data_IF_624247324734
#
_entry.id   IF_624247324734
#
_cell.length_a   1.000
_cell.length_b   1.000
_cell.length_c   1.000
_cell.angle_alpha   90.00
_cell.angle_beta   90.00
_cell.angle_gamma   90.00
#
_symmetry.space_group_name_H-M   'P 1'
#
loop_
_entity.id
_entity.type
_entity.pdbx_description
1 polymer ?
#
# COMPACT_ATOMS: atom_id res chain seq x y z
N UNK A 1 12.66 14.29 -6.46
CA UNK A 1 12.52 13.56 -5.70
C UNK A 1 13.66 13.50 -4.95
N UNK A 2 13.71 13.00 -4.00
CA UNK A 2 14.67 12.53 -2.71
C UNK A 2 14.76 11.07 -3.09
N UNK A 3 16.01 10.08 -2.99
CA UNK A 3 16.01 9.02 -3.38
C UNK A 3 16.16 7.93 -1.86
N UNK A 4 15.65 6.97 -1.93
CA UNK A 4 15.11 6.16 -0.31
C UNK A 4 15.81 4.51 -0.82
N UNK A 5 15.35 3.64 -0.02
CA UNK A 5 16.12 2.67 0.24
C UNK A 5 15.12 1.22 -0.29
N UNK A 6 15.74 0.20 -0.76
CA UNK A 6 15.10 -0.73 -1.18
C UNK A 6 14.65 -1.06 0.40
N UNK A 7 13.37 -1.91 0.43
CA UNK A 7 12.70 -2.48 2.01
C UNK A 7 12.68 -3.99 2.00
N UNK A 8 12.95 -4.54 0.88
CA UNK A 8 12.84 -5.89 1.01
C UNK A 8 11.78 -6.52 1.35
N UNK A 9 10.43 -6.07 1.12
CA UNK A 9 9.47 -6.59 1.48
C UNK A 9 9.06 -7.91 0.72
N UNK A 10 7.69 -8.36 2.00
CA UNK A 10 7.74 -9.88 1.51
C UNK A 10 6.26 -9.21 -0.35
N UNK A 11 6.19 -10.93 -0.86
CA UNK A 11 5.07 -11.22 -1.99
C UNK A 11 3.63 -10.60 -1.23
N UNK A 12 3.09 -10.30 -0.13
CA UNK A 12 2.16 -10.15 0.06
C UNK A 12 2.47 -9.54 1.90
N UNK A 13 1.53 -8.16 1.66
CA UNK A 13 1.35 -7.39 2.86
C UNK A 13 0.29 -7.02 3.72
N UNK A 14 -0.43 -8.04 4.35
CA UNK A 14 -1.69 -7.20 4.61
C UNK A 14 -2.30 -6.23 4.70
N UNK A 15 -3.22 -5.28 5.04
CA UNK A 15 -3.38 -3.69 5.21
C UNK A 15 -4.08 -4.46 6.74
N UNK A 16 -4.19 -4.27 8.02
CA UNK A 16 -4.46 -3.95 9.46
C UNK A 16 -5.34 -2.69 9.02
N UNK A 17 -6.78 -2.48 9.46
CA UNK A 17 -7.00 -1.39 9.84
C UNK A 17 -7.11 -1.22 11.54
N UNK A 18 -7.93 -2.30 12.08
CA UNK A 18 -7.89 -2.33 13.84
C UNK A 18 -6.96 -3.41 14.47
N UNK A 19 -7.26 -3.19 15.68
CA UNK A 19 -6.42 -4.41 16.54
C UNK A 19 -7.00 -5.59 16.46
N UNK A 20 -6.09 -6.95 16.26
CA UNK A 20 -6.21 -8.32 16.79
C UNK A 20 -6.42 -8.29 18.50
N UNK A 21 -7.28 -8.77 18.64
CA UNK A 21 -7.56 -9.45 20.16
C UNK A 21 -6.51 -10.39 21.14
N UNK A 22 -5.70 -10.84 20.10
CA UNK A 22 -4.60 -12.22 20.36
C UNK A 22 -3.26 -12.13 19.31
N UNK A 23 -1.89 -11.43 19.56
CA UNK A 23 -1.07 -11.38 19.05
C UNK A 23 -1.11 -12.69 18.24
N UNK A 24 -0.22 -12.86 17.76
CA UNK A 24 0.18 -14.11 16.56
C UNK A 24 1.13 -13.64 15.85
N UNK A 25 1.66 -14.49 14.95
CA UNK A 25 3.01 -14.56 14.17
C UNK A 25 2.78 -14.26 13.33
N UNK A 26 3.46 -13.47 12.29
CA UNK A 26 3.68 -12.90 10.99
C UNK A 26 4.87 -13.62 9.85
N UNK A 27 5.48 -14.61 10.42
CA UNK A 27 6.69 -14.86 9.72
C UNK A 27 6.60 -15.50 8.21
N UNK A 28 5.54 -15.98 7.92
CA UNK A 28 5.33 -16.48 6.28
C UNK A 28 5.53 -15.12 5.64
N UNK A 29 5.27 -13.35 5.87
CA UNK A 29 5.12 -12.05 5.38
C UNK A 29 6.34 -11.41 5.54
N UNK A 30 7.51 -11.79 6.89
CA UNK A 30 9.04 -11.33 7.07
C UNK A 30 8.46 -10.70 8.46
N UNK A 31 7.07 -11.06 8.91
CA UNK A 31 6.72 -9.74 10.36
C UNK A 31 6.50 -8.28 9.34
N UNK A 32 6.17 -8.15 8.67
CA UNK A 32 5.65 -6.90 7.73
C UNK A 32 3.95 -7.07 7.52
N UNK A 33 3.57 -5.88 8.46
CA UNK A 33 2.30 -5.79 8.17
C UNK A 33 2.16 -4.21 7.50
N UNK A 34 0.46 -4.14 7.13
CA UNK A 34 0.65 -2.63 6.66
C UNK A 34 -0.16 -1.85 7.56
N UNK A 35 -0.28 -0.52 8.07
CA UNK A 35 -1.52 -0.21 9.14
C UNK A 35 -2.27 0.86 8.47
N UNK A 36 -3.60 1.03 8.23
CA UNK A 36 -4.25 1.47 7.82
C UNK A 36 -4.26 2.96 8.42
N UNK A 37 -4.24 4.01 6.99
CA UNK A 37 -4.33 5.84 7.80
C UNK A 37 -5.70 6.43 8.03
N UNK A 38 -6.61 5.63 7.76
CA UNK A 38 -8.05 5.57 7.95
C UNK A 38 -8.39 5.84 9.65
N UNK A 39 -7.88 5.03 10.64
CA UNK A 39 -8.35 4.92 12.01
C UNK A 39 -6.46 4.97 13.02
N UNK A 40 -5.56 5.66 12.21
CA UNK A 40 -4.06 6.15 12.57
C UNK A 40 -4.43 7.74 12.51
N UNK A 41 -4.88 8.44 11.93
CA UNK A 41 -5.66 9.83 11.72
C UNK A 41 -6.72 10.10 12.36
N UNK A 42 -6.72 11.46 12.83
CA UNK A 42 -8.13 11.79 13.14
C UNK A 42 -8.85 11.93 11.95
N UNK A 43 -10.34 11.81 12.28
CA UNK A 43 -11.44 12.13 10.95
C UNK A 43 -10.98 13.57 10.15
N UNK A 44 -10.54 15.06 11.13
CA UNK A 44 -10.26 15.86 10.51
C UNK A 44 -8.06 15.85 9.27
N UNK A 45 -7.92 14.59 9.83
CA UNK A 45 -6.63 14.26 9.13
C UNK A 45 -5.57 15.51 10.06
N UNK A 46 -5.79 15.98 11.11
CA UNK A 46 -4.93 16.90 11.34
C UNK A 46 -4.05 16.84 12.90
N UNK A 47 -4.30 15.33 13.31
CA UNK A 47 -3.26 14.82 13.96
C UNK A 47 -3.55 13.90 14.18
N UNK A 48 -2.41 12.68 14.63
CA UNK A 48 -2.68 11.44 14.84
C UNK A 48 -3.49 10.62 16.66
N UNK A 49 -4.43 9.84 16.20
CA UNK A 49 -5.55 9.55 16.98
C UNK A 49 -4.41 9.07 18.25
N UNK A 50 -5.48 9.38 19.89
CA UNK A 50 -4.76 8.79 20.86
C UNK A 50 -4.35 7.10 20.92
N UNK A 51 -5.21 6.76 20.40
CA UNK A 51 -4.69 5.51 20.25
C UNK A 51 -3.44 4.73 19.83
N UNK A 52 -2.91 5.65 18.96
CA UNK A 52 -1.32 5.38 18.48
C UNK A 52 -0.20 6.02 19.34
N UNK A 53 -0.84 6.69 20.21
CA UNK A 53 0.32 7.55 20.77
C UNK A 53 1.67 6.26 21.75
N UNK A 54 1.45 5.34 22.21
CA UNK A 54 1.92 4.43 22.84
C UNK A 54 2.76 3.62 21.43
N UNK A 55 2.70 4.38 20.48
CA UNK A 55 3.06 3.19 18.95
C UNK A 55 2.11 2.62 18.66
N UNK A 56 2.26 2.44 17.05
CA UNK A 56 1.20 1.33 16.38
C UNK A 56 1.14 0.30 16.73
N UNK A 57 2.15 -0.78 17.06
CA UNK A 57 2.53 -2.09 17.42
C UNK A 57 1.43 -1.97 19.00
N UNK A 58 1.69 -1.35 20.04
CA UNK A 58 1.29 -1.33 20.83
C UNK A 58 -0.84 -1.46 20.54
N UNK A 59 -0.99 0.10 19.56
CA UNK A 59 -2.34 0.33 19.28
C UNK A 59 -3.15 -0.94 18.85
N UNK A 60 -2.28 -1.60 17.76
CA UNK A 60 -2.65 -3.04 16.81
C UNK A 60 -2.94 -3.96 17.40
N UNK A 61 -2.47 -4.20 18.48
CA UNK A 61 -1.76 -5.25 19.66
C UNK A 61 -0.71 -6.57 19.15
N UNK A 62 0.10 -5.91 18.73
CA UNK A 62 1.10 -6.40 17.88
C UNK A 62 2.49 -6.99 18.51
N UNK A 63 3.30 -7.70 18.62
CA UNK A 63 4.38 -8.00 18.72
C UNK A 63 5.48 -6.92 18.42
N UNK A 64 6.46 -6.59 19.41
CA UNK A 64 7.74 -5.90 19.17
C UNK A 64 8.64 -6.13 17.97
N UNK A 65 8.64 -7.97 17.54
CA UNK A 65 9.21 -7.94 16.08
C UNK A 65 8.90 -7.85 14.89
N UNK A 66 7.64 -7.17 14.81
CA UNK A 66 6.63 -6.53 13.99
C UNK A 66 6.82 -5.41 13.30
N UNK A 67 7.39 -4.85 11.98
CA UNK A 67 7.43 -4.11 11.35
C UNK A 67 5.93 -3.77 10.35
N UNK A 68 6.00 -2.24 10.25
CA UNK A 68 4.90 -1.30 10.04
C UNK A 68 5.38 -0.44 8.29
N UNK A 69 4.34 -0.77 7.44
CA UNK A 69 4.32 0.05 6.58
C UNK A 69 3.33 0.88 6.43
N UNK A 70 3.07 1.72 6.81
CA UNK A 70 1.88 3.42 6.89
C UNK A 70 1.13 3.12 5.62
N UNK A 71 0.24 3.32 5.48
CA UNK A 71 -0.51 3.78 4.00
C UNK A 71 -1.78 4.62 3.88
N UNK A 72 -1.91 5.37 3.79
CA UNK A 72 -2.75 6.26 3.10
C UNK A 72 -4.10 6.52 1.88
N UNK A 73 -4.30 5.19 1.50
CA UNK A 73 -5.65 5.26 0.85
C UNK A 73 -6.87 5.43 1.49
N UNK A 74 -7.13 6.67 1.94
CA UNK A 74 -8.13 6.57 3.20
C UNK A 74 -9.28 8.34 2.20
N UNK A 75 -10.19 8.73 2.85
CA UNK A 75 -10.73 10.06 2.31
C UNK A 75 -10.28 11.31 2.11
N UNK A 76 -10.46 11.64 1.07
CA UNK A 76 -9.77 13.00 0.24
C UNK A 76 -10.21 14.08 1.42
N UNK A 77 -11.12 14.37 2.42
CA UNK A 77 -11.35 15.23 3.16
C UNK A 77 -10.22 15.07 4.35
N UNK A 78 -9.97 13.67 4.92
CA UNK A 78 -9.00 13.58 5.43
C UNK A 78 -7.33 13.85 5.05
N UNK A 79 -7.56 13.61 3.81
CA UNK A 79 -6.04 14.00 3.00
C UNK A 79 -5.37 15.37 2.75
N UNK A 80 -7.14 16.04 3.07
CA UNK A 80 -6.83 17.62 3.14
C UNK A 80 -6.38 18.50 4.50
N UNK A 81 -6.84 17.79 5.52
CA UNK A 81 -6.65 18.26 6.49
C UNK A 81 -4.94 17.56 6.89
N UNK A 82 -5.05 16.50 6.94
CA UNK A 82 -3.21 16.36 6.63
C UNK A 82 -2.98 17.09 5.82
N UNK A 83 -3.03 17.42 4.85
CA UNK A 83 -2.03 18.50 4.05
C UNK A 83 -1.99 19.88 4.86
N UNK A 84 -2.97 20.23 5.11
CA UNK A 84 -2.73 21.32 6.01
C UNK A 84 -2.11 21.09 7.70
N UNK A 85 -1.90 19.96 8.46
CA UNK A 85 -1.49 19.81 9.49
C UNK A 85 0.19 19.13 9.04
N UNK A 86 0.68 18.76 8.34
CA UNK A 86 1.56 17.40 7.66
C UNK A 86 2.64 17.96 8.39
N UNK A 87 2.86 19.28 8.50
CA UNK A 87 4.61 19.57 9.87
C UNK A 87 3.86 19.02 11.10
N UNK A 88 3.09 19.50 11.54
CA UNK A 88 3.53 19.00 12.92
C UNK A 88 3.27 17.50 13.16
N UNK A 89 2.63 16.56 12.05
CA UNK A 89 2.00 15.07 11.68
C UNK A 89 3.66 14.20 11.83
N UNK A 90 4.97 15.36 10.86
CA UNK A 90 5.48 14.40 10.48
C UNK A 90 6.58 14.27 11.91
N UNK A 91 6.36 14.77 12.97
CA UNK A 91 7.31 14.85 14.28
C UNK A 91 6.90 13.62 14.77
N UNK A 92 4.64 13.65 14.89
CA UNK A 92 4.76 12.42 15.71
C UNK A 92 4.88 10.84 14.67
N UNK A 93 5.11 11.11 13.66
CA UNK A 93 5.10 10.24 12.71
C UNK A 93 6.59 9.32 13.22
N UNK A 94 7.73 10.22 13.29
CA UNK A 94 9.04 9.57 13.67
C UNK A 94 8.95 8.94 15.08
N UNK A 95 8.15 8.92 15.86
CA UNK A 95 8.07 7.94 16.76
C UNK A 95 7.25 7.03 16.66
N UNK A 96 6.40 6.96 15.74
CA UNK A 96 5.94 5.73 15.37
C UNK A 96 7.05 3.99 15.19
N UNK A 97 8.17 4.55 14.50
CA UNK A 97 9.22 3.51 13.73
C UNK A 97 9.04 2.85 13.07
N UNK A 98 7.89 3.29 12.10
CA UNK A 98 7.83 2.08 10.74
C UNK A 98 8.76 2.14 9.85
N UNK A 99 8.54 0.59 9.57
CA UNK A 99 9.65 0.08 8.32
C UNK A 99 9.62 1.23 7.17
N UNK A 100 8.11 1.56 6.89
CA UNK A 100 7.97 1.92 5.26
C UNK A 100 6.59 3.32 5.52
N UNK A 101 6.72 4.31 5.15
CA UNK A 101 5.25 5.11 5.02
C UNK A 101 5.16 5.34 3.34
N UNK A 102 3.82 5.11 3.08
CA UNK A 102 3.64 5.09 1.71
C UNK A 102 3.02 6.82 1.26
N UNK A 103 3.58 7.59 1.14
CA UNK A 103 3.52 9.19 0.86
C UNK A 103 2.16 9.72 0.48
N UNK A 104 1.52 10.31 0.80
CA UNK A 104 -0.40 10.52 0.28
C UNK A 104 -0.29 10.76 -1.06
N UNK A 105 -1.28 10.38 -1.73
CA UNK A 105 -1.27 10.18 -3.32
C UNK A 105 -3.13 11.15 -3.00
N UNK A 106 -2.39 11.86 -3.29
CA UNK A 106 -4.23 13.13 -3.56
C UNK A 106 -4.88 12.30 -5.03
N UNK A 107 -5.61 12.20 -4.94
CA UNK A 107 -6.86 11.92 -5.42
C UNK A 107 -7.05 12.73 -7.37
N UNK A 108 -6.51 11.69 -8.05
CA UNK A 108 -6.69 11.89 -9.77
C UNK A 108 -7.42 11.45 -10.51
N UNK A 109 -8.78 12.36 -10.32
CA UNK A 109 -10.01 11.51 -10.70
C UNK A 109 -10.30 12.12 -12.27
N UNK A 110 -10.33 11.29 -13.40
CA UNK A 110 -10.58 11.23 -14.93
C UNK A 110 -11.67 12.52 -15.31
N UNK A 111 -12.62 12.75 -14.68
CA UNK A 111 -13.78 13.90 -14.70
C UNK A 111 -12.47 15.18 -13.97
N UNK A 112 -11.41 15.19 -13.82
CA UNK A 112 -11.05 16.69 -13.26
C UNK A 112 -10.32 17.54 -14.37
N UNK A 113 -10.43 18.62 -14.02
CA UNK A 113 -9.75 19.49 -15.01
C UNK A 113 -8.17 19.10 -14.83
N UNK A 114 -7.56 19.17 -15.90
CA UNK A 114 -5.95 18.93 -16.30
C UNK A 114 -5.08 19.72 -15.28
N UNK A 115 -5.16 21.16 -14.93
CA UNK A 115 -4.63 21.78 -13.87
C UNK A 115 -4.71 20.97 -12.24
N UNK A 116 -6.05 20.26 -12.36
CA UNK A 116 -6.09 19.75 -10.49
C UNK A 116 -5.21 18.74 -10.46
N UNK A 117 -4.92 17.65 -11.52
CA UNK A 117 -3.99 16.39 -12.14
C UNK A 117 -2.74 16.96 -11.65
N UNK A 118 -2.24 18.06 -12.16
CA UNK A 118 -0.58 18.85 -11.97
C UNK A 118 -0.91 19.27 -10.80
N UNK A 119 -1.57 19.78 -9.94
CA UNK A 119 -1.64 19.82 -8.76
C UNK A 119 -1.53 19.06 -7.57
N UNK A 120 -2.78 17.98 -7.86
CA UNK A 120 -2.63 17.28 -6.57
C UNK A 120 -1.18 16.00 -6.86
N UNK A 121 -1.04 15.79 -8.16
CA UNK A 121 0.79 15.15 -8.69
C UNK A 121 1.80 15.75 -8.02
N UNK A 122 1.93 17.35 -7.91
CA UNK A 122 2.81 18.23 -7.29
C UNK A 122 2.61 18.43 -6.00
N UNK A 123 1.46 18.16 -5.23
CA UNK A 123 1.61 17.96 -3.54
C UNK A 123 1.65 16.61 -3.26
N UNK A 124 1.52 15.65 -4.12
CA UNK A 124 2.06 13.85 -3.58
C UNK A 124 3.98 13.93 -3.61
N UNK A 125 4.34 14.79 -4.43
CA UNK A 125 5.71 15.12 -4.87
C UNK A 125 5.99 16.01 -3.62
N UNK A 126 5.59 16.95 -3.17
CA UNK A 126 6.06 17.57 -1.83
C UNK A 126 5.86 17.06 -0.48
N UNK A 127 4.89 16.45 -0.38
CA UNK A 127 4.42 15.91 0.65
C UNK A 127 5.81 14.10 1.09
N UNK A 128 5.76 13.59 0.01
CA UNK A 128 7.03 12.77 -0.26
C UNK A 128 8.25 13.21 0.51
N UNK A 129 8.95 14.30 -0.43
CA UNK A 129 10.16 15.12 0.06
C UNK A 129 10.12 15.71 1.32
N UNK A 130 9.19 16.11 1.46
CA UNK A 130 9.32 16.66 3.10
C UNK A 130 9.33 15.83 3.72
N UNK A 131 8.50 14.34 3.82
CA UNK A 131 8.58 13.23 4.84
C UNK A 131 10.64 12.48 4.77
N UNK A 132 11.12 12.46 3.41
CA UNK A 132 12.45 12.45 3.65
C UNK A 132 13.25 13.49 4.00
N UNK A 133 13.11 14.33 4.22
CA UNK A 133 14.14 15.40 4.43
C UNK A 133 14.09 15.57 6.04
N UNK A 134 12.53 14.99 6.94
CA UNK A 134 12.47 15.31 7.64
C UNK A 134 12.92 13.76 8.78
N UNK A 135 13.42 12.99 7.61
CA UNK A 135 14.04 11.54 7.89
C UNK A 135 13.43 10.43 8.18
N UNK A 136 12.33 10.17 7.44
CA UNK A 136 10.87 9.25 7.64
C UNK A 136 11.25 8.49 6.53
N UNK A 137 10.84 7.24 6.60
CA UNK A 137 10.97 6.42 5.35
C UNK A 137 9.90 6.50 4.21
N UNK A 138 10.17 7.26 3.22
CA UNK A 138 8.75 7.86 2.88
C UNK A 138 9.24 7.11 1.64
N UNK A 139 7.61 6.43 1.39
CA UNK A 139 7.60 5.63 -0.39
C UNK A 139 6.82 6.64 -1.26
N UNK A 140 7.59 7.24 -2.82
CA UNK A 140 6.09 8.12 -3.39
C UNK A 140 5.38 6.69 -3.66
N UNK A 141 3.97 7.34 -3.86
CA UNK A 141 3.08 6.40 -4.56
C UNK A 141 2.90 7.24 -6.02
N UNK A 142 2.70 6.57 -6.91
CA UNK A 142 3.01 6.85 -8.38
C UNK A 142 1.40 7.86 -8.62
N UNK A 143 0.93 8.89 -8.24
CA UNK A 143 -0.06 9.13 -8.96
C UNK A 143 -0.23 9.59 -10.23
N UNK A 144 -1.13 9.49 -11.47
CA UNK A 144 -0.99 9.75 -12.64
C UNK A 144 -2.59 9.49 -13.57
N UNK A 145 -2.51 10.51 -14.52
CA UNK A 145 -3.75 10.22 -15.33
C UNK A 145 -3.11 9.95 -16.61
N UNK A 146 -2.00 10.90 -17.07
CA UNK A 146 -1.57 10.52 -18.60
C UNK A 146 -0.26 10.17 -18.45
N UNK A 147 0.26 9.67 -19.61
CA UNK A 147 1.41 9.14 -20.08
C UNK A 147 2.59 9.98 -19.50
N UNK A 148 1.96 11.36 -20.08
CA UNK A 148 3.09 12.45 -19.88
C UNK A 148 3.44 12.18 -18.06
N UNK A 149 2.34 11.91 -17.53
CA UNK A 149 2.85 12.40 -15.76
C UNK A 149 3.50 10.82 -15.15
N UNK A 150 3.41 9.41 -16.00
CA UNK A 150 4.31 8.45 -15.89
C UNK A 150 5.55 8.54 -16.51
N UNK A 151 5.43 9.37 -17.52
CA UNK A 151 7.14 9.66 -18.22
C UNK A 151 7.59 10.36 -17.10
N UNK A 152 7.03 11.69 -16.60
CA UNK A 152 7.56 12.56 -15.21
C UNK A 152 7.74 11.79 -14.24
N UNK A 153 7.05 10.69 -13.52
CA UNK A 153 7.41 10.00 -12.59
C UNK A 153 8.95 8.78 -12.97
N UNK A 154 8.91 8.18 -14.26
CA UNK A 154 9.84 7.49 -14.69
C UNK A 154 11.39 8.32 -14.10
N UNK A 155 10.90 9.67 -14.97
CA UNK A 155 12.55 10.64 -15.11
C UNK A 155 13.23 10.60 -13.56
N UNK A 156 12.18 11.15 -12.87
CA UNK A 156 12.35 11.27 -11.15
C UNK A 156 12.59 10.26 -10.50
N UNK A 157 12.45 9.05 -10.65
CA UNK A 157 12.91 7.30 -10.32
C UNK A 157 14.32 7.33 -10.48
N UNK A 158 14.97 7.57 -12.17
CA UNK A 158 15.65 7.47 -12.94
C UNK A 158 16.82 8.56 -12.00
N UNK A 159 17.02 9.49 -12.35
CA UNK A 159 17.87 10.94 -11.83
C UNK A 159 17.82 10.86 -9.94
N UNK A 160 16.85 10.12 -9.31
CA UNK A 160 17.34 11.05 -7.43
C UNK A 160 17.89 8.92 -7.37
N UNK A 161 17.84 7.85 -7.77
CA UNK A 161 18.43 6.76 -7.46
C UNK A 161 16.72 6.50 -6.59
N UNK A 162 15.60 6.11 -6.73
CA UNK A 162 14.11 5.64 -6.50
C UNK A 162 14.70 4.26 -6.29
N UNK A 163 14.43 3.77 -5.04
CA UNK A 163 14.42 1.96 -5.02
C UNK A 163 13.26 1.25 -4.79
N UNK A 164 12.21 1.89 -4.05
CA UNK A 164 10.87 1.23 -3.72
C UNK A 164 9.61 2.41 -3.70
N UNK A 165 8.86 2.15 -4.62
CA UNK A 165 8.22 2.69 -4.78
C UNK A 165 6.43 2.00 -4.69
N UNK A 166 5.38 2.64 -4.47
CA UNK A 166 3.79 1.93 -4.74
C UNK A 166 3.30 2.73 -5.79
N UNK A 167 2.28 1.71 -6.86
CA UNK A 167 1.29 1.56 -7.61
C UNK A 167 0.11 1.81 -7.21
N UNK A 168 -0.75 2.28 -7.51
CA UNK A 168 -2.60 2.08 -6.41
C UNK A 168 -3.32 1.61 -7.76
N UNK A 169 -4.46 0.38 -7.37
CA UNK A 169 -5.28 0.28 -8.47
C UNK A 169 -6.01 0.64 -7.86
N UNK A 170 -6.38 1.08 -6.74
CA UNK A 170 -7.58 1.23 -5.49
C UNK A 170 -9.27 1.82 -6.11
N UNK A 171 -8.95 2.86 -7.26
CA UNK A 171 -9.90 3.24 -7.88
C UNK A 171 -10.39 2.35 -9.24
N UNK A 172 -9.71 1.58 -9.25
CA UNK A 172 -10.25 0.38 -10.87
C UNK A 172 -11.31 -0.73 -10.44
N UNK A 173 -12.15 -0.91 -11.18
CA UNK A 173 -12.55 -1.60 -11.35
C UNK A 173 -12.16 -3.08 -11.71
N UNK A 174 -11.78 -3.93 -10.54
CA UNK A 174 -10.81 -5.25 -11.05
C UNK A 174 -11.55 -6.61 -11.43
N UNK A 175 -13.37 -6.29 -11.27
CA UNK A 175 -13.87 -7.08 -11.92
C UNK A 175 -13.43 -8.20 -13.66
N UNK A 176 -13.50 -9.04 -13.39
CA UNK A 176 -13.31 -9.96 -14.73
C UNK A 176 -13.83 -8.85 -16.34
N UNK A 177 -15.32 -8.64 -16.27
CA UNK A 177 -15.64 -8.10 -17.13
C UNK A 177 -15.47 -6.42 -16.94
N UNK A 178 -13.99 -6.16 -16.95
CA UNK A 178 -13.64 -4.98 -15.98
C UNK A 178 -13.75 -4.21 -17.51
N UNK A 179 -14.03 -3.02 -16.80
CA UNK A 179 -14.07 -1.70 -17.83
C UNK A 179 -13.28 -1.05 -18.01
N UNK A 180 -12.59 -0.09 -18.92
CA UNK A 180 -11.51 0.20 -19.83
C UNK A 180 -10.49 0.66 -18.33
N UNK A 181 -10.72 0.76 -17.65
CA UNK A 181 -10.07 1.29 -16.12
C UNK A 181 -9.41 0.50 -15.55
N UNK A 182 -9.38 -0.88 -16.00
CA UNK A 182 -8.17 -2.05 -15.52
C UNK A 182 -7.44 -2.13 -16.27
N UNK A 183 -7.76 -1.87 -17.81
CA UNK A 183 -7.40 -2.01 -19.40
C UNK A 183 -6.04 -0.64 -19.17
N UNK A 184 -6.62 0.63 -18.88
CA UNK A 184 -5.69 1.60 -18.93
C UNK A 184 -4.40 1.39 -17.69
N UNK A 185 -4.95 1.37 -16.01
CA UNK A 185 -3.85 1.15 -15.37
C UNK A 185 -3.07 0.14 -15.15
N UNK A 186 -3.57 -1.04 -16.22
CA UNK A 186 -2.59 -2.11 -16.49
C UNK A 186 -1.50 -1.95 -17.31
N UNK A 187 -2.24 -0.68 -18.28
CA UNK A 187 -1.00 -0.72 -19.45
C UNK A 187 0.09 0.78 -18.59
N UNK A 188 -0.47 1.21 -17.97
CA UNK A 188 0.63 2.02 -17.49
C UNK A 188 1.29 1.91 -16.20
N UNK A 189 1.00 0.71 -15.53
CA UNK A 189 1.71 -0.60 -14.62
C UNK A 189 2.60 -0.94 -15.51
N UNK A 190 2.64 -1.56 -17.27
CA UNK A 190 3.41 -1.78 -17.57
C UNK A 190 4.60 -1.16 -18.41
N UNK A 191 3.79 0.61 -19.03
CA UNK A 191 4.79 1.43 -19.25
C UNK A 191 5.92 1.63 -18.02
N UNK A 192 5.48 1.62 -17.06
CA UNK A 192 6.40 2.07 -15.80
C UNK A 192 7.69 1.03 -15.74
N UNK A 193 7.01 -0.53 -15.58
CA UNK A 193 7.78 -1.21 -15.13
C UNK A 193 8.65 -1.58 -16.18
N UNK A 194 8.60 -1.26 -17.64
CA UNK A 194 9.32 -1.77 -18.31
C UNK A 194 10.93 -0.33 -18.57
N UNK A 195 10.40 0.93 -18.27
CA UNK A 195 10.96 2.10 -17.83
C UNK A 195 11.63 1.91 -17.23
N UNK A 196 11.24 2.32 -15.88
CA UNK A 196 12.28 1.84 -14.93
C UNK A 196 13.58 1.00 -14.21
N UNK A 197 13.95 1.42 -13.76
CA UNK A 197 15.68 0.54 -13.38
C UNK A 197 14.85 -0.88 -12.54
N UNK A 198 15.46 -2.38 -13.01
CA UNK A 198 14.70 -3.29 -12.34
C UNK A 198 15.12 -3.70 -11.05
N UNK A 199 15.88 -2.94 -10.44
CA UNK A 199 16.24 -2.76 -9.14
C UNK A 199 15.48 -2.20 -8.51
N UNK A 200 14.56 -1.06 -8.60
CA UNK A 200 13.42 -1.07 -7.88
C UNK A 200 11.89 -1.75 -7.95
N UNK A 201 11.73 -1.87 -6.47
CA UNK A 201 10.84 -2.64 -5.52
C UNK A 201 9.55 -1.80 -5.98
N UNK A 202 8.46 -2.47 -6.54
CA UNK A 202 7.14 -1.90 -6.55
C UNK A 202 5.70 -2.72 -5.47
N UNK A 203 5.34 -1.80 -4.67
CA UNK A 203 4.36 -2.24 -4.25
C UNK A 203 3.04 -1.90 -4.89
N UNK A 204 2.28 -2.83 -5.09
CA UNK A 204 1.04 -2.80 -5.95
C UNK A 204 -0.09 -3.20 -4.81
N UNK A 205 -0.67 -1.73 -4.61
CA UNK A 205 -1.96 -1.88 -3.88
C UNK A 205 -3.05 -1.87 -4.61
N UNK A 206 -4.35 -2.59 -3.91
CA UNK A 206 -5.33 -2.48 -4.02
C UNK A 206 -6.18 -3.83 -4.86
N UNK A 207 -5.22 -4.74 -5.00
CA UNK A 207 -5.54 -6.15 -5.61
C UNK A 207 -5.29 -7.20 -4.99
N UNK A 208 -6.65 -7.76 -4.98
CA UNK A 208 -6.38 -9.12 -4.24
C UNK A 208 -6.87 -10.42 -4.90
N UNK A 209 -7.75 -9.92 -6.25
CA UNK A 209 -7.67 -11.64 -6.80
C UNK A 209 -6.97 -12.09 -7.48
N UNK A 210 -6.34 -12.93 -7.47
CA UNK A 210 -5.17 -14.08 -8.03
C UNK A 210 -5.01 -13.72 -9.08
N UNK A 211 -6.11 -13.97 -10.17
CA UNK A 211 -6.21 -13.89 -11.46
C UNK A 211 -5.20 -12.46 -12.16
N UNK A 212 -6.07 -11.77 -11.30
CA UNK A 212 -5.30 -10.07 -11.52
C UNK A 212 -4.15 -10.14 -11.28
N UNK A 213 -3.58 -10.59 -10.08
CA UNK A 213 -1.94 -10.70 -9.74
C UNK A 213 -1.50 -11.51 -10.74
N UNK A 214 -1.47 -12.86 -11.12
CA UNK A 214 -0.85 -13.25 -12.43
C UNK A 214 -0.72 -12.60 -13.42
N UNK A 215 -1.35 -11.84 -13.81
CA UNK A 215 -1.60 -10.56 -15.21
C UNK A 215 -0.12 -9.55 -14.30
N UNK A 216 -0.56 -8.87 -13.37
CA UNK A 216 0.53 -8.39 -12.88
C UNK A 216 1.83 -8.98 -12.95
N UNK A 217 2.46 -10.01 -12.15
CA UNK A 217 3.14 -10.92 -12.07
C UNK A 217 3.79 -11.70 -13.95
N UNK A 218 3.10 -11.48 -14.40
CA UNK A 218 3.53 -12.16 -15.71
C UNK A 218 3.99 -10.68 -16.62
N UNK A 219 4.08 -9.52 -16.33
CA UNK A 219 4.34 -8.30 -17.12
C UNK A 219 5.87 -7.97 -16.08
N UNK A 220 5.86 -7.80 -14.70
CA UNK A 220 7.01 -7.74 -13.45
C UNK A 220 8.11 -8.53 -13.51
N UNK A 221 7.84 -9.79 -14.41
CA UNK A 221 8.93 -10.78 -15.13
C UNK A 221 10.01 -10.92 -13.41
N UNK A 222 10.95 -10.44 -13.45
CA UNK A 222 12.44 -10.78 -12.51
C UNK A 222 12.07 -9.56 -11.51
N UNK A 223 11.34 -8.19 -11.56
CA UNK A 223 10.98 -7.28 -10.31
C UNK A 223 10.56 -7.96 -9.73
N UNK A 224 11.29 -7.28 -8.19
CA UNK A 224 10.18 -7.65 -7.26
C UNK A 224 8.75 -6.68 -6.82
N UNK A 225 8.10 -7.37 -6.77
CA UNK A 225 7.07 -6.84 -6.41
C UNK A 225 6.11 -7.59 -5.48
N UNK A 226 5.72 -6.72 -4.54
CA UNK A 226 4.79 -6.83 -3.42
C UNK A 226 3.35 -6.61 -3.52
N UNK A 227 2.45 -6.73 -3.19
CA UNK A 227 1.05 -6.91 -3.06
C UNK A 227 0.35 -6.34 -2.08
N UNK A 228 -0.35 -5.14 -1.59
CA UNK A 228 -0.65 -5.15 -0.34
C UNK A 228 -2.55 -4.80 -0.74
N UNK A 229 -3.28 -5.17 0.35
CA UNK A 229 -4.66 -5.35 0.59
C UNK A 229 -4.79 -5.54 1.82
N UNK A 230 -6.42 -5.02 1.89
CA UNK A 230 -7.23 -5.69 3.11
C UNK A 230 -8.14 -6.93 2.98
N UNK A 231 -7.91 -7.62 1.87
CA UNK A 231 -8.83 -8.75 1.63
C UNK A 231 -8.99 -9.71 2.87
N UNK A 232 -7.35 -10.10 3.40
CA UNK A 232 -7.64 -10.60 4.08
C UNK A 232 -8.39 -10.79 5.56
N UNK A 233 -7.90 -9.73 5.78
CA UNK A 233 -8.81 -8.70 7.49
C UNK A 233 -10.27 -8.56 6.95
N UNK A 234 -10.80 -8.03 6.08
CA UNK A 234 -12.61 -7.28 5.19
C UNK A 234 -13.31 -8.89 5.68
N UNK A 235 -12.94 -9.99 4.57
CA UNK A 235 -12.98 -11.59 4.89
C UNK A 235 -13.50 -11.60 6.17
N UNK A 236 -12.08 -11.73 7.34
CA UNK A 236 -12.23 -12.46 8.39
C UNK A 236 -13.29 -11.75 9.32
N UNK A 237 -13.25 -10.00 9.13
CA UNK A 237 -14.42 -9.47 10.05
C UNK A 237 -15.89 -10.29 9.89
N UNK A 238 -16.30 -10.66 8.00
CA UNK A 238 -17.22 -11.12 7.82
C UNK A 238 -17.26 -12.72 7.93
N UNK A 239 -16.40 -13.35 8.60
CA UNK A 239 -16.32 -14.40 8.74
C UNK A 239 -16.24 -15.38 7.77
N UNK A 240 -15.82 -14.84 6.76
CA UNK A 240 -15.57 -15.65 5.77
C UNK A 240 -13.75 -15.99 5.54
N UNK A 241 -13.94 -17.56 5.16
CA UNK A 241 -12.78 -18.42 4.94
C UNK A 241 -12.43 -18.39 2.97
N UNK A 242 -11.51 -17.10 2.45
CA UNK A 242 -10.69 -17.16 1.16
C UNK A 242 -10.32 -18.50 0.31
N UNK A 243 -9.93 -19.56 1.18
CA UNK A 243 -9.52 -20.73 0.93
C UNK A 243 -11.00 -21.64 0.40
N UNK A 244 -11.49 -21.44 1.15
CA UNK A 244 -13.08 -22.41 1.13
C UNK A 244 -14.21 -21.58 0.60
N UNK A 245 -14.06 -20.39 0.40
CA UNK A 245 -15.04 -19.25 -0.34
C UNK A 245 -16.33 -19.43 0.25
N UNK A 246 -16.37 -19.92 1.82
CA UNK A 246 -17.62 -19.63 2.44
C UNK A 246 -17.56 -19.13 3.73
N UNK A 247 -18.66 -19.22 4.27
CA UNK A 247 -19.18 -18.69 5.57
C UNK A 247 -18.51 -19.80 6.49
N UNK A 248 -17.74 -19.18 7.49
CA UNK A 248 -17.22 -20.25 8.67
C UNK A 248 -18.29 -20.21 10.00
N UNK A 249 -18.33 -21.39 10.77
CA UNK A 249 -19.18 -21.43 11.86
C UNK A 249 -18.77 -20.03 13.04
N UNK A 250 -19.94 -19.30 13.15
CA UNK A 250 -19.62 -18.37 14.59
C UNK A 250 -18.68 -18.33 15.92
N UNK A 251 -18.41 -20.24 16.29
CA UNK A 251 -17.62 -19.88 16.97
C UNK A 251 -16.15 -19.84 16.73
N UNK A 252 -15.65 -19.91 15.76
CA UNK A 252 -14.60 -19.57 15.23
C UNK A 252 -14.36 -18.40 15.31
N UNK A 253 -13.10 -17.99 15.84
CA UNK A 253 -12.59 -16.51 16.25
C UNK A 253 -12.24 -15.90 14.82
N UNK A 254 -13.28 -14.60 14.98
CA UNK A 254 -12.25 -13.55 13.53
C UNK A 254 -10.62 -13.11 13.36
N UNK A 255 -10.18 -13.82 14.56
CA UNK A 255 -8.57 -13.51 14.11
C UNK A 255 -7.82 -15.11 13.87
N UNK A 256 -8.66 -15.76 14.06
CA UNK A 256 -7.73 -17.19 13.56
C UNK A 256 -8.44 -17.43 11.77
N UNK A 257 -9.83 -16.93 11.47
CA UNK A 257 -10.03 -16.68 9.91
C UNK A 257 -9.27 -15.56 9.77
N UNK A 258 -8.66 -14.77 10.22
CA UNK A 258 -7.50 -13.69 9.64
C UNK A 258 -6.41 -13.60 9.11
N UNK A 259 -5.64 -15.02 10.74
CA UNK A 259 -4.35 -15.71 9.98
C UNK A 259 -4.37 -17.02 9.65
N UNK A 260 -5.71 -17.62 9.38
CA UNK A 260 -5.94 -18.41 7.95
C UNK A 260 -5.79 -17.90 6.39
N UNK A 261 -6.67 -16.98 6.66
CA UNK A 261 -6.83 -16.05 5.05
C UNK A 261 -5.36 -15.35 4.48
N UNK A 262 -4.81 -14.62 5.44
CA UNK A 262 -3.43 -14.33 5.56
C UNK A 262 -2.15 -15.55 4.96
N UNK A 263 -2.53 -16.88 5.56
CA UNK A 263 -1.63 -17.60 4.97
C UNK A 263 -2.15 -18.11 3.70
N UNK A 264 -3.43 -18.07 3.50
CA UNK A 264 -3.42 -18.43 2.07
C UNK A 264 -3.43 -17.31 0.91
N UNK A 265 -3.57 -16.32 1.22
CA UNK A 265 -2.91 -15.55 0.56
C UNK A 265 -1.25 -15.12 0.29
N UNK A 266 -0.46 -15.41 0.97
CA UNK A 266 1.09 -15.78 0.86
C UNK A 266 1.47 -16.91 0.68
N UNK A 267 0.62 -18.04 0.58
CA UNK A 267 0.85 -19.28 0.10
C UNK A 267 0.84 -18.93 -1.75
N UNK A 268 -0.44 -18.63 -1.67
CA UNK A 268 -0.86 -18.45 -3.67
C UNK A 268 0.34 -17.12 -4.54
N UNK A 269 0.36 -15.86 -3.03
CA UNK A 269 1.13 -15.17 -4.25
C UNK A 269 2.78 -15.54 -4.28
N UNK A 270 2.75 -16.54 -3.18
CA UNK A 270 4.68 -17.12 -3.34
C UNK A 270 4.85 -18.36 -4.72
N UNK A 271 3.31 -19.06 -4.88
CA UNK A 271 3.64 -20.45 -5.63
C UNK A 271 3.67 -19.21 -7.19
N UNK A 272 2.99 -18.17 -7.00
CA UNK A 272 2.56 -17.33 -8.80
C UNK A 272 3.78 -16.45 -8.90
N UNK A 273 4.88 -16.02 -7.79
CA UNK A 273 5.96 -15.23 -7.63
C UNK A 273 7.06 -16.47 -8.65
N UNK A 274 7.17 -17.80 -7.73
CA UNK A 274 8.15 -18.31 -8.24
C UNK A 274 7.60 -18.89 -9.73
N UNK A 275 6.86 -19.20 -9.94
CA UNK A 275 6.17 -19.60 -11.54
C UNK A 275 6.70 -18.42 -12.86
N UNK A 276 6.61 -16.97 -12.41
CA UNK A 276 6.98 -15.93 -13.19
C UNK A 276 8.01 -15.21 -13.19
N UNK A 277 8.68 -15.61 -11.73
CA UNK A 277 9.70 -14.87 -11.46
C UNK A 277 11.39 -15.33 -11.84
N UNK A 278 11.27 -16.22 -12.76
CA UNK A 278 12.34 -17.40 -13.37
C UNK A 278 12.53 -16.98 -14.88
#
# INVERSE_FOLDING_TARGET
LIGNKPLDLPIYIPVMPDKIKESFNFKANKNIIAVHGEFFLNAAGSKITGAYNPGFRAALNLKEDLSGILEFYIKDRTLEGFWDNRKSIYKDLKRQDFLGIIAHNFSVYEDAPRLEHIYNIQRSKIVYNEMIREGLPAIPDISWYSKEDLNFWIREIKANNIKTISFSFMNVDTKLKASNSWKHYLLGFKILNFKIPLDVEIVVVGISSVQRIEEILKISKSRKISFMHQAAWVNSRNGVSVKDKKQLDKSISKDDIFKNNLEFYTSEYNKLYEKYSK
#
